data_IF_136692405707
#
_entry.id   IF_136692405707
#
_cell.length_a   1.000
_cell.length_b   1.000
_cell.length_c   1.000
_cell.angle_alpha   90.00
_cell.angle_beta   90.00
_cell.angle_gamma   90.00
#
_symmetry.space_group_name_H-M   'P 1'
#
loop_
_entity.id
_entity.type
_entity.pdbx_description
1 polymer ?
#
# COMPACT_ATOMS: atom_id res chain seq x y z
N UNK A 1 4.17 -2.46 26.66
CA UNK A 1 4.34 -1.03 26.74
C UNK A 1 4.13 -0.08 25.81
N UNK A 2 2.86 0.07 25.67
CA UNK A 2 2.99 1.50 24.42
C UNK A 2 2.79 2.88 24.78
N UNK A 3 4.65 3.03 24.13
CA UNK A 3 4.79 4.44 24.55
C UNK A 3 3.80 5.67 24.02
N UNK A 4 3.12 6.26 24.64
CA UNK A 4 1.95 7.53 23.95
C UNK A 4 3.66 8.63 24.18
N UNK A 5 3.60 8.77 22.28
CA UNK A 5 4.09 10.29 22.50
C UNK A 5 3.51 10.70 21.80
N UNK A 6 3.24 11.75 22.91
CA UNK A 6 2.09 12.78 22.89
C UNK A 6 3.62 14.30 22.07
N UNK A 7 2.96 14.45 20.57
CA UNK A 7 3.78 15.49 20.81
C UNK A 7 2.84 16.93 20.40
N UNK A 8 3.18 17.96 21.79
CA UNK A 8 2.66 19.26 21.08
C UNK A 8 3.64 20.10 20.43
N UNK A 9 3.27 20.52 19.49
CA UNK A 9 3.76 21.74 18.99
C UNK A 9 3.01 22.87 18.46
N UNK A 10 2.92 23.76 20.15
CA UNK A 10 2.69 25.19 19.67
C UNK A 10 4.41 25.73 19.53
N UNK A 11 4.56 26.69 17.91
CA UNK A 11 5.17 27.04 17.96
C UNK A 11 6.54 27.32 18.68
N UNK A 12 7.90 26.88 18.17
CA UNK A 12 8.79 27.47 18.46
C UNK A 12 9.59 26.59 19.71
N UNK A 13 10.74 25.69 19.77
CA UNK A 13 11.68 25.26 20.14
C UNK A 13 10.84 23.71 20.69
N UNK A 14 11.17 22.35 20.44
CA UNK A 14 11.06 21.23 20.56
C UNK A 14 11.43 20.90 22.09
N UNK A 15 10.70 21.33 22.99
CA UNK A 15 10.85 20.43 24.45
C UNK A 15 9.68 19.21 24.40
N UNK A 16 10.86 18.16 25.25
CA UNK A 16 9.82 16.87 25.82
C UNK A 16 9.50 17.17 27.08
N UNK A 17 8.48 17.67 27.07
CA UNK A 17 7.66 17.57 28.59
C UNK A 17 7.61 16.02 29.09
N UNK A 18 8.50 15.74 30.24
CA UNK A 18 8.07 15.16 31.41
C UNK A 18 7.75 15.43 32.76
N UNK A 19 6.58 15.11 32.91
CA UNK A 19 6.12 14.76 34.37
C UNK A 19 4.85 14.67 34.94
N UNK A 20 4.33 13.86 35.91
CA UNK A 20 4.75 12.70 36.64
C UNK A 20 4.27 11.47 36.69
N UNK A 21 5.24 10.70 37.69
CA UNK A 21 6.47 9.82 37.25
C UNK A 21 6.27 8.41 37.11
N UNK A 22 6.67 7.82 35.77
CA UNK A 22 7.46 6.63 35.28
C UNK A 22 8.48 6.93 34.59
N UNK A 23 9.85 6.37 34.49
CA UNK A 23 10.76 6.39 33.50
C UNK A 23 11.01 5.57 32.68
N UNK A 24 9.77 5.63 31.34
CA UNK A 24 9.49 4.50 30.13
C UNK A 24 11.09 5.21 29.25
N UNK A 25 11.57 5.91 29.44
CA UNK A 25 13.24 5.41 28.68
C UNK A 25 14.21 5.93 29.41
N UNK A 26 15.28 4.77 29.52
CA UNK A 26 16.56 5.19 29.74
C UNK A 26 17.32 5.71 28.66
N UNK A 27 17.49 7.03 28.59
CA UNK A 27 17.76 7.72 27.91
C UNK A 27 19.52 6.76 26.96
N UNK A 28 19.14 6.89 25.59
CA UNK A 28 20.12 6.51 25.10
C UNK A 28 21.50 7.95 25.06
N UNK A 29 22.90 7.27 25.49
CA UNK A 29 23.68 8.45 25.92
C UNK A 29 23.82 9.71 24.68
N UNK A 30 23.06 10.36 24.49
CA UNK A 30 23.30 11.71 23.62
C UNK A 30 22.54 12.68 22.49
N UNK A 31 21.33 12.13 22.43
CA UNK A 31 20.41 13.15 22.16
C UNK A 31 18.86 13.19 21.80
N UNK A 32 18.31 14.08 21.81
CA UNK A 32 16.69 14.12 21.94
C UNK A 32 15.48 13.08 21.31
N UNK A 33 15.92 11.89 22.23
CA UNK A 33 15.21 10.62 21.50
C UNK A 33 14.15 10.54 20.60
N UNK A 34 14.42 10.81 19.69
CA UNK A 34 13.25 10.48 18.90
C UNK A 34 12.66 8.60 18.59
N UNK A 35 11.41 8.48 18.55
CA UNK A 35 11.04 7.28 17.89
C UNK A 35 12.28 6.35 16.92
N UNK A 36 12.47 5.34 17.63
CA UNK A 36 13.62 4.25 16.85
C UNK A 36 12.48 3.17 16.27
N UNK A 37 13.28 2.59 15.60
CA UNK A 37 12.64 0.87 15.18
C UNK A 37 11.85 -0.15 15.80
N UNK A 38 12.25 0.24 17.40
CA UNK A 38 11.37 -0.51 18.20
C UNK A 38 10.71 0.04 19.01
N UNK A 39 10.31 1.25 19.03
CA UNK A 39 9.37 2.09 19.82
C UNK A 39 8.00 2.44 18.89
N UNK A 40 6.68 1.82 19.54
CA UNK A 40 5.46 2.02 19.45
C UNK A 40 5.22 3.54 18.80
N UNK A 41 4.79 4.30 18.24
CA UNK A 41 3.97 6.04 18.54
C UNK A 41 2.86 5.80 18.26
N UNK A 42 2.26 6.75 19.17
CA UNK A 42 0.70 7.76 18.18
C UNK A 42 0.98 8.97 18.11
N UNK A 43 0.40 9.14 17.13
CA UNK A 43 -0.28 10.99 17.01
C UNK A 43 -1.18 11.07 17.51
N UNK A 44 -2.10 11.73 18.67
CA UNK A 44 -3.31 12.23 18.98
C UNK A 44 -3.93 12.41 18.29
N UNK A 45 -5.12 12.79 18.68
CA UNK A 45 -6.59 13.47 18.06
C UNK A 45 -6.02 15.08 17.73
N UNK A 46 -6.23 15.53 17.02
CA UNK A 46 -5.84 16.99 16.71
C UNK A 46 -4.21 17.29 16.65
N UNK A 47 -3.64 16.61 16.80
CA UNK A 47 -1.89 16.83 16.48
C UNK A 47 -1.57 16.61 15.16
N UNK A 48 -0.59 17.23 14.54
CA UNK A 48 0.10 17.58 13.10
C UNK A 48 1.40 17.04 13.55
N UNK A 49 1.92 16.42 12.70
CA UNK A 49 3.70 15.56 12.75
C UNK A 49 3.56 16.39 11.66
N UNK A 50 5.36 16.93 11.59
CA UNK A 50 6.09 16.91 10.45
C UNK A 50 7.20 16.60 10.29
N UNK A 51 7.21 14.95 9.63
CA UNK A 51 8.43 14.59 9.22
C UNK A 51 9.36 15.51 8.68
N UNK A 52 10.18 15.98 8.70
CA UNK A 52 11.31 16.85 7.90
C UNK A 52 12.48 16.39 8.12
N UNK A 53 13.29 14.69 8.22
CA UNK A 53 14.39 13.93 8.26
C UNK A 53 13.32 12.69 8.02
N UNK A 54 14.36 11.85 7.67
CA UNK A 54 14.18 10.47 7.47
C UNK A 54 14.01 10.01 8.88
N UNK A 55 13.06 8.98 9.30
CA UNK A 55 12.30 8.45 10.80
C UNK A 55 12.28 6.65 10.59
N UNK A 56 12.01 5.97 11.76
CA UNK A 56 11.40 5.23 11.84
C UNK A 56 10.95 4.77 13.44
N UNK A 57 9.38 3.66 12.92
CA UNK A 57 8.78 3.33 13.99
C UNK A 57 8.70 1.94 14.25
N UNK A 58 8.15 1.32 15.09
CA UNK A 58 7.81 0.00 15.30
C UNK A 58 6.28 0.04 14.90
N UNK A 59 5.39 0.23 15.35
CA UNK A 59 4.15 0.82 15.38
C UNK A 59 3.69 1.73 15.15
N UNK A 60 2.44 2.66 14.29
CA UNK A 60 2.33 3.91 14.31
C UNK A 60 0.75 4.03 14.81
N UNK A 61 0.16 4.94 14.99
CA UNK A 61 -0.98 4.89 15.31
C UNK A 61 -1.70 6.34 15.00
N UNK A 62 -2.30 6.76 14.45
CA UNK A 62 -2.88 7.87 13.98
C UNK A 62 -4.20 8.60 14.39
N UNK A 63 -4.68 8.85 15.82
CA UNK A 63 -5.60 8.73 16.64
C UNK A 63 -6.48 10.09 16.28
N UNK A 64 -6.78 10.46 14.83
CA UNK A 64 -7.42 11.43 14.71
C UNK A 64 -8.17 12.11 13.77
N UNK A 65 -8.69 10.64 13.06
CA UNK A 65 -9.63 11.23 11.80
C UNK A 65 -9.56 11.66 10.84
N UNK A 66 -10.02 12.77 10.47
CA UNK A 66 -9.92 13.74 9.21
C UNK A 66 -9.18 14.46 9.64
N UNK A 67 -8.95 15.09 10.64
CA UNK A 67 -8.03 16.25 10.91
C UNK A 67 -5.71 15.21 10.75
N UNK A 68 -5.66 16.06 9.90
CA UNK A 68 -3.80 15.71 9.74
C UNK A 68 -3.16 14.98 11.06
N UNK A 69 -3.04 13.81 10.54
CA UNK A 69 -2.24 13.70 12.03
C UNK A 69 -0.51 13.41 11.57
N UNK A 70 -0.03 13.36 10.03
CA UNK A 70 0.89 13.44 9.34
C UNK A 70 1.83 14.02 8.39
N UNK A 71 2.24 15.05 8.24
CA UNK A 71 2.78 15.78 7.55
C UNK A 71 4.50 15.22 6.71
N UNK A 72 4.39 14.68 5.88
CA UNK A 72 5.39 14.48 5.23
C UNK A 72 6.43 15.20 3.82
N UNK A 73 7.31 16.06 4.84
CA UNK A 73 8.04 17.03 3.72
C UNK A 73 8.54 15.72 2.38
N UNK A 74 9.01 16.41 1.20
CA UNK A 74 9.56 15.90 -0.21
C UNK A 74 10.59 15.52 0.18
N UNK A 75 11.38 14.28 -0.19
CA UNK A 75 12.52 13.14 0.31
C UNK A 75 12.39 12.74 1.38
N UNK A 76 11.65 12.91 2.59
CA UNK A 76 11.60 12.39 3.50
C UNK A 76 11.27 10.82 3.70
N UNK A 77 11.48 9.73 4.67
CA UNK A 77 11.03 8.45 5.23
C UNK A 77 10.50 7.86 5.87
N UNK A 78 9.53 7.85 6.36
CA UNK A 78 9.24 7.28 7.66
C UNK A 78 8.89 5.68 7.38
N UNK A 79 9.89 5.25 7.98
CA UNK A 79 9.70 3.21 7.79
C UNK A 79 9.27 2.78 8.96
N UNK A 80 8.39 1.78 9.38
CA UNK A 80 7.06 1.30 9.84
C UNK A 80 7.78 -0.35 10.01
N UNK A 81 8.41 -0.80 11.27
CA UNK A 81 8.36 -2.17 11.56
C UNK A 81 7.38 -3.00 11.71
N UNK A 82 6.28 -2.60 12.14
CA UNK A 82 5.12 -3.19 12.81
C UNK A 82 4.15 -2.36 11.81
N UNK A 83 3.21 -2.32 12.46
CA UNK A 83 1.77 -1.99 11.59
C UNK A 83 1.30 -0.62 11.67
N UNK A 84 0.97 0.10 10.46
CA UNK A 84 -0.18 1.28 10.73
C UNK A 84 -1.39 1.39 11.16
N UNK A 85 -1.77 1.52 11.30
CA UNK A 85 -3.32 2.24 12.28
C UNK A 85 -4.00 3.48 11.95
N UNK A 86 -5.11 3.40 11.93
CA UNK A 86 -6.19 4.75 12.53
C UNK A 86 -6.78 4.74 13.43
N UNK A 87 -7.64 5.78 14.41
CA UNK A 87 -8.69 5.44 15.25
C UNK A 87 -8.84 6.99 15.73
N UNK A 88 -10.59 7.18 14.90
CA UNK A 88 -11.25 6.22 14.15
C UNK A 88 -10.42 6.18 12.95
N UNK A 89 -10.70 5.75 11.76
CA UNK A 89 -11.08 5.53 10.64
C UNK A 89 -10.16 6.19 10.01
N UNK A 90 -9.46 6.73 9.09
CA UNK A 90 -8.40 7.75 8.73
C UNK A 90 -9.34 8.52 7.71
N UNK A 91 -8.65 10.08 7.07
CA UNK A 91 -9.81 10.75 6.37
C UNK A 91 -8.91 10.86 5.42
N UNK A 92 -9.29 12.19 4.02
CA UNK A 92 -8.34 12.41 2.86
C UNK A 92 -7.30 12.96 3.61
N UNK A 93 -6.98 13.72 4.58
CA UNK A 93 -6.04 14.76 5.14
C UNK A 93 -4.98 13.52 5.92
N UNK A 94 -5.28 12.97 6.94
CA UNK A 94 -4.81 12.07 7.53
C UNK A 94 -3.42 11.95 7.37
N UNK A 95 -2.94 11.28 6.28
CA UNK A 95 -1.59 11.34 5.54
C UNK A 95 -1.33 12.81 4.53
N UNK A 96 -0.43 13.38 4.64
CA UNK A 96 -0.35 14.39 3.69
C UNK A 96 1.19 14.85 3.23
N UNK A 97 1.71 16.02 2.05
CA UNK A 97 2.83 15.96 1.79
C UNK A 97 3.28 14.76 0.62
N UNK A 98 4.56 14.94 0.20
CA UNK A 98 5.09 14.05 -1.18
C UNK A 98 6.54 12.98 -0.20
N UNK A 99 6.51 13.39 0.57
CA UNK A 99 7.04 12.26 1.38
C UNK A 99 6.85 11.29 1.48
N UNK A 100 7.12 9.92 2.13
CA UNK A 100 7.44 8.31 2.01
C UNK A 100 6.92 7.62 2.96
N UNK A 101 5.68 6.96 3.43
CA UNK A 101 5.89 5.87 4.38
C UNK A 101 6.42 4.73 3.63
N UNK A 102 7.32 4.41 3.93
CA UNK A 102 7.82 2.46 3.86
C UNK A 102 7.73 1.74 5.06
N UNK A 103 6.93 0.41 4.75
CA UNK A 103 7.15 -0.74 5.57
C UNK A 103 7.98 -1.57 5.17
N UNK A 104 8.81 -1.69 6.54
CA UNK A 104 10.43 -2.54 6.19
C UNK A 104 10.05 -3.81 7.20
N UNK A 105 11.15 -4.92 7.04
CA UNK A 105 11.15 -5.81 7.89
C UNK A 105 10.39 -7.34 7.64
N UNK A 106 9.93 -8.08 8.14
CA UNK A 106 9.75 -9.25 8.10
C UNK A 106 7.98 -9.73 8.00
N UNK A 107 7.53 -10.74 8.40
CA UNK A 107 6.06 -10.90 7.91
C UNK A 107 4.96 -10.35 8.93
N UNK A 108 3.97 -9.47 8.51
CA UNK A 108 3.01 -9.09 9.23
C UNK A 108 1.81 -8.61 9.08
N UNK A 109 0.76 -7.95 9.91
CA UNK A 109 -0.12 -7.11 9.46
C UNK A 109 0.34 -5.86 8.85
N UNK A 110 0.52 -5.09 7.93
CA UNK A 110 0.81 -3.95 7.63
C UNK A 110 -0.13 -2.59 7.83
N UNK A 111 -1.36 -3.13 7.85
CA UNK A 111 -2.41 -2.39 8.42
C UNK A 111 -3.61 -3.12 9.25
N UNK A 112 -3.62 -1.97 10.50
CA UNK A 112 -4.09 -2.51 11.46
C UNK A 112 -6.19 -2.57 10.87
N UNK A 113 -6.87 -2.70 11.99
CA UNK A 113 -8.13 -2.63 11.52
C UNK A 113 -9.07 -1.26 11.54
N UNK A 114 -8.29 -0.37 12.22
CA UNK A 114 -8.74 1.02 11.79
C UNK A 114 -8.48 1.88 10.60
N UNK A 115 -8.15 0.70 10.01
CA UNK A 115 -7.28 1.63 8.84
C UNK A 115 -8.55 1.38 7.68
N UNK A 116 -8.40 2.41 6.76
CA UNK A 116 -9.69 2.48 5.50
C UNK A 116 -9.22 3.11 4.26
N UNK A 117 -9.64 3.06 3.13
CA UNK A 117 -9.35 3.57 1.31
C UNK A 117 -9.58 4.73 1.48
N UNK A 118 -9.52 6.03 2.56
CA UNK A 118 -9.68 6.75 2.45
C UNK A 118 -8.56 8.06 2.21
N UNK A 119 -7.59 7.68 2.37
CA UNK A 119 -6.35 8.84 2.64
C UNK A 119 -5.72 8.36 0.75
N UNK A 120 -6.08 9.66 0.12
CA UNK A 120 -5.39 9.43 -1.52
C UNK A 120 -4.33 10.44 -1.11
N UNK A 121 -3.17 10.50 -2.38
CA UNK A 121 -2.25 11.53 -2.62
C UNK A 121 -0.94 11.11 -1.74
N UNK A 122 -0.91 10.34 -0.74
CA UNK A 122 0.66 10.19 0.01
C UNK A 122 1.14 8.88 -0.98
N UNK A 123 2.63 8.86 -0.60
CA UNK A 123 3.08 7.72 -1.33
C UNK A 123 3.73 6.78 0.17
N UNK A 124 3.11 5.63 -0.89
CA UNK A 124 3.68 4.42 0.12
C UNK A 124 4.21 3.11 -0.72
N UNK A 125 5.51 2.77 0.24
CA UNK A 125 6.25 1.56 -0.38
C UNK A 125 5.82 0.82 0.69
N UNK A 126 5.99 -1.02 0.11
CA UNK A 126 6.48 -1.62 0.81
C UNK A 126 7.22 -2.91 0.38
N UNK A 127 8.37 -2.86 1.43
CA UNK A 127 9.32 -2.96 0.76
C UNK A 127 9.99 -4.38 1.60
N UNK A 128 9.57 -5.04 1.80
CA UNK A 128 9.70 -6.47 3.04
C UNK A 128 10.97 -6.89 2.51
N UNK A 129 11.64 -7.84 4.15
CA UNK A 129 12.73 -8.63 3.56
C UNK A 129 12.44 -10.10 2.53
N UNK A 130 13.23 -10.08 1.42
CA UNK A 130 12.58 -11.12 0.50
C UNK A 130 12.20 -12.28 1.35
N UNK A 131 10.94 -12.63 0.44
CA UNK A 131 10.32 -14.15 1.04
C UNK A 131 9.45 -13.44 2.07
N UNK A 132 8.99 -12.36 2.82
CA UNK A 132 8.52 -12.19 3.91
C UNK A 132 6.78 -11.43 3.18
N UNK A 133 6.06 -11.95 4.02
CA UNK A 133 4.70 -11.40 3.64
C UNK A 133 4.11 -10.35 4.14
N UNK A 134 3.91 -9.29 3.94
CA UNK A 134 2.79 -8.03 4.83
C UNK A 134 1.13 -8.36 4.63
N UNK A 135 0.58 -8.27 5.41
CA UNK A 135 -0.82 -8.93 4.82
C UNK A 135 -1.86 -7.37 5.43
N UNK A 136 -3.03 -7.16 4.74
CA UNK A 136 -4.05 -6.22 4.93
C UNK A 136 -5.51 -7.20 4.78
N UNK A 137 -6.51 -6.98 5.96
CA UNK A 137 -7.91 -7.40 5.89
C UNK A 137 -8.70 -6.05 5.48
N UNK A 138 -7.71 -5.13 5.58
CA UNK A 138 -8.77 -3.38 5.11
C UNK A 138 -8.29 -2.85 3.51
N UNK A 139 -8.99 -2.37 3.00
CA UNK A 139 -8.76 -1.57 1.60
C UNK A 139 -7.58 -0.70 1.94
N UNK A 140 -6.61 -0.24 0.86
CA UNK A 140 -5.73 0.06 1.18
C UNK A 140 -5.49 1.04 -0.40
N UNK A 141 -5.57 2.81 0.16
CA UNK A 141 -5.65 3.91 -0.74
C UNK A 141 -4.65 4.89 -0.35
N UNK A 142 -3.58 5.03 -1.93
CA UNK A 142 -2.66 6.10 -1.30
C UNK A 142 -2.25 6.40 -3.02
N UNK A 143 -1.67 7.59 -3.12
CA UNK A 143 -1.39 8.42 -4.24
C UNK A 143 -0.50 7.32 -5.77
N UNK A 144 0.86 6.85 -4.39
CA UNK A 144 1.52 6.06 -5.03
C UNK A 144 1.67 4.80 -4.48
N UNK A 145 1.35 3.90 -5.11
CA UNK A 145 1.62 2.37 -4.15
C UNK A 145 3.05 1.48 -4.77
N UNK A 146 3.74 1.49 -4.16
CA UNK A 146 5.00 0.80 -4.85
C UNK A 146 5.51 -0.88 -3.66
N UNK A 147 5.16 -1.70 -4.72
CA UNK A 147 5.37 -2.80 -3.77
C UNK A 147 6.80 -3.14 -4.37
N UNK A 148 7.85 -2.68 -3.66
CA UNK A 148 9.72 -2.80 -4.00
C UNK A 148 9.89 -3.83 -3.81
N UNK A 149 9.87 -4.85 -2.49
CA UNK A 149 10.19 -6.40 -2.33
C UNK A 149 9.24 -7.12 -1.42
N UNK A 150 9.38 -8.51 -1.43
CA UNK A 150 8.28 -9.35 -0.74
C UNK A 150 7.36 -9.42 -1.26
N UNK A 151 6.13 -10.05 -0.56
CA UNK A 151 4.77 -10.19 -1.15
C UNK A 151 4.04 -9.44 -0.01
N UNK A 152 2.88 -8.46 -0.85
CA UNK A 152 1.66 -8.03 -0.11
C UNK A 152 1.06 -9.03 -0.69
N UNK A 153 -0.16 -9.33 0.43
CA UNK A 153 -1.09 -9.66 -0.10
C UNK A 153 -2.59 -9.43 0.75
N UNK A 154 -3.65 -8.91 0.64
CA UNK A 154 -4.78 -8.26 0.82
C UNK A 154 -6.30 -9.28 0.50
N UNK A 155 -7.03 -9.52 1.34
CA UNK A 155 -8.37 -9.87 0.75
C UNK A 155 -9.36 -8.64 0.52
N UNK A 156 -8.55 -7.31 0.55
CA UNK A 156 -9.75 -6.36 0.03
C UNK A 156 -9.08 -5.35 -1.41
N UNK A 157 -9.39 -4.40 -1.62
CA UNK A 157 -9.18 -3.67 -2.69
C UNK A 157 -8.09 -3.25 -2.19
N UNK A 158 -7.27 -2.78 -3.41
CA UNK A 158 -5.87 -1.67 -3.64
C UNK A 158 -6.40 -0.80 -4.44
N UNK A 159 -6.12 0.65 -4.11
CA UNK A 159 -6.70 1.94 -4.38
C UNK A 159 -5.62 3.12 -5.15
N UNK A 160 -4.99 2.82 -5.82
CA UNK A 160 -3.96 3.93 -6.32
C UNK A 160 -5.30 5.27 -6.71
N UNK A 161 -5.01 6.10 -5.85
CA UNK A 161 -5.55 7.28 -6.16
C UNK A 161 -4.74 8.63 -5.23
N UNK A 162 -4.59 9.74 -5.94
CA UNK A 162 -3.98 10.88 -6.49
C UNK A 162 -4.84 12.25 -5.84
N UNK A 163 -5.95 11.70 -5.75
CA UNK A 163 -7.52 12.48 -5.49
C UNK A 163 -8.09 13.47 -6.82
N UNK A 164 -7.52 12.97 -7.95
CA UNK A 164 -8.73 13.14 -9.46
C UNK A 164 -8.43 11.96 -10.36
N UNK A 165 -9.46 12.31 -11.12
CA UNK A 165 -9.84 11.00 -12.08
C UNK A 165 -8.79 10.59 -12.89
N UNK A 166 -8.51 9.41 -13.19
CA UNK A 166 -7.37 9.28 -14.04
C UNK A 166 -5.99 9.44 -13.16
N UNK A 167 -5.88 8.98 -11.83
CA UNK A 167 -4.94 9.83 -11.14
C UNK A 167 -3.97 8.29 -10.39
N UNK A 168 -2.86 8.94 -9.53
CA UNK A 168 -2.75 7.47 -8.79
C UNK A 168 -1.88 6.35 -9.40
N UNK A 169 -0.72 5.64 -8.66
CA UNK A 169 -0.09 4.92 -9.68
C UNK A 169 0.08 3.54 -8.95
N UNK A 170 0.13 2.40 -9.64
CA UNK A 170 0.55 1.29 -8.90
C UNK A 170 1.88 0.79 -9.27
N UNK A 171 2.98 0.33 -8.65
CA UNK A 171 3.88 -0.60 -8.76
C UNK A 171 4.57 -1.59 -8.57
N UNK A 172 4.66 -2.75 -9.49
CA UNK A 172 5.56 -3.87 -8.74
C UNK A 172 6.82 -4.40 -9.46
N UNK A 173 7.62 -4.43 -8.16
CA UNK A 173 8.93 -4.08 -8.69
C UNK A 173 9.73 -5.46 -9.19
N UNK A 174 10.28 -6.22 -9.67
CA UNK A 174 10.61 -7.37 -10.30
C UNK A 174 10.79 -8.59 -9.01
N UNK A 175 11.42 -8.00 -8.10
CA UNK A 175 11.37 -9.34 -7.23
C UNK A 175 10.31 -9.24 -5.84
N UNK A 176 9.12 -9.07 -6.74
CA UNK A 176 8.14 -8.05 -5.59
C UNK A 176 6.83 -9.11 -6.25
N UNK A 177 5.80 -9.76 -5.03
CA UNK A 177 4.47 -10.08 -5.76
C UNK A 177 3.58 -9.43 -4.90
N UNK A 178 2.41 -8.54 -5.59
CA UNK A 178 1.16 -8.06 -5.07
C UNK A 178 -0.21 -9.50 -5.13
N UNK A 179 -0.44 -9.95 -4.29
CA UNK A 179 -1.75 -10.71 -4.06
C UNK A 179 -3.14 -9.53 -3.61
N UNK A 180 -4.09 -9.45 -4.28
CA UNK A 180 -5.10 -8.99 -4.55
C UNK A 180 -6.83 -10.14 -4.22
N UNK A 181 -7.20 -9.80 -3.25
CA UNK A 181 -8.73 -10.28 -3.22
C UNK A 181 -9.26 -9.58 -3.54
N UNK A 182 -9.81 -8.47 -3.38
CA UNK A 182 -10.93 -7.28 -3.96
C UNK A 182 -9.96 -6.49 -5.60
N UNK A 183 -10.36 -5.81 -5.87
CA UNK A 183 -10.32 -5.01 -6.90
C UNK A 183 -9.00 -3.83 -6.93
N UNK A 184 -8.61 -3.72 -8.03
CA UNK A 184 -7.84 -2.93 -8.40
C UNK A 184 -8.48 -1.47 -9.03
N UNK A 185 -8.40 -0.65 -7.99
CA UNK A 185 -9.45 0.51 -9.06
C UNK A 185 -9.42 2.07 -7.72
N UNK A 186 -9.05 2.73 -8.58
CA UNK A 186 -8.79 4.62 -8.01
C UNK A 186 -10.08 4.40 -6.78
N UNK A 187 -11.16 4.08 -7.11
CA UNK A 187 -12.61 4.00 -6.75
C UNK A 187 -13.53 3.07 -6.69
N UNK A 188 -14.83 2.69 -6.04
CA UNK A 188 -15.96 2.20 -5.88
C UNK A 188 -16.49 2.15 -7.51
N UNK A 189 -16.49 3.59 -7.91
CA UNK A 189 -17.31 3.72 -9.16
C UNK A 189 -16.43 3.17 -10.34
N UNK A 190 -16.28 2.66 -11.70
CA UNK A 190 -15.72 2.33 -12.47
C UNK A 190 -15.21 3.35 -13.84
N UNK A 191 -16.12 4.67 -13.60
CA UNK A 191 -15.48 5.81 -14.76
C UNK A 191 -14.76 6.24 -14.20
N UNK A 192 -13.93 6.45 -12.91
CA UNK A 192 -12.61 6.81 -12.37
C UNK A 192 -11.34 5.64 -12.54
N UNK A 193 -10.49 5.82 -13.32
CA UNK A 193 -9.68 4.86 -13.33
C UNK A 193 -8.66 5.47 -12.28
N UNK A 194 -7.53 4.07 -12.27
CA UNK A 194 -6.20 4.91 -11.63
C UNK A 194 -5.44 5.10 -12.60
N UNK A 195 -4.36 6.10 -12.44
CA UNK A 195 -3.25 6.49 -13.57
C UNK A 195 -2.61 5.26 -14.20
N UNK A 196 -1.80 4.43 -13.77
CA UNK A 196 -1.27 3.21 -13.95
C UNK A 196 -1.32 1.89 -13.00
N UNK A 197 -1.05 0.74 -13.53
CA UNK A 197 -0.40 -0.25 -13.03
C UNK A 197 0.82 -0.53 -13.77
N UNK A 198 1.62 -1.02 -13.24
CA UNK A 198 2.66 -1.13 -13.96
C UNK A 198 3.39 -2.44 -13.00
N UNK A 199 3.80 -3.68 -13.66
CA UNK A 199 4.19 -5.31 -13.01
C UNK A 199 5.26 -5.60 -13.77
N UNK A 200 6.00 -5.22 -12.78
CA UNK A 200 7.66 -6.24 -12.88
C UNK A 200 8.05 -7.38 -12.65
N UNK A 201 7.30 -7.63 -11.87
CA UNK A 201 7.23 -9.05 -10.64
C UNK A 201 6.12 -9.26 -11.23
N UNK A 202 5.20 -10.11 -9.60
CA UNK A 202 3.91 -10.83 -9.95
C UNK A 202 3.05 -10.12 -9.27
N UNK A 203 1.93 -9.91 -10.40
CA UNK A 203 0.40 -9.57 -9.56
C UNK A 203 -0.33 -10.89 -9.85
N UNK A 204 -0.98 -11.39 -8.29
CA UNK A 204 -1.91 -12.23 -8.66
C UNK A 204 -3.70 -11.59 -7.98
N UNK A 205 -4.37 -11.43 -8.99
CA UNK A 205 -5.73 -10.90 -8.92
C UNK A 205 -6.55 -11.77 -8.78
N UNK A 206 -7.50 -11.92 -7.83
CA UNK A 206 -9.08 -13.06 -7.94
C UNK A 206 -10.37 -11.74 -7.52
N UNK A 207 -10.08 -10.90 -7.48
CA UNK A 207 -11.45 -9.74 -7.73
C UNK A 207 -11.57 -9.04 -8.48
N UNK A 208 -12.75 -8.54 -9.29
CA UNK A 208 -13.98 -8.79 -10.34
C UNK A 208 -13.42 -7.78 -11.29
N UNK A 209 -12.31 -6.51 -10.65
CA UNK A 209 -12.22 -5.35 -11.66
C UNK A 209 -9.85 -4.78 -11.30
N UNK A 210 -10.06 -5.02 -12.38
CA UNK A 210 -8.92 -3.93 -12.67
C UNK A 210 -8.95 -2.81 -13.77
N UNK A 211 -8.60 -1.63 -12.80
CA UNK A 211 -9.56 -0.46 -13.66
C UNK A 211 -7.93 0.56 -13.43
N UNK A 212 -7.70 1.09 -14.67
CA UNK A 212 -6.37 1.94 -14.84
C UNK A 212 -6.43 2.47 -16.63
N UNK A 213 -6.26 3.62 -16.51
CA UNK A 213 -6.11 4.14 -17.96
C UNK A 213 -4.59 3.36 -18.74
N UNK A 214 -3.46 2.85 -18.45
CA UNK A 214 -2.65 2.02 -18.57
C UNK A 214 -2.01 1.19 -17.88
N UNK A 215 -2.62 -0.35 -18.04
CA UNK A 215 -1.81 -1.55 -17.62
C UNK A 215 -0.84 -2.05 -18.48
N UNK A 216 0.68 -2.29 -17.84
CA UNK A 216 1.75 -2.46 -18.51
C UNK A 216 2.27 -3.93 -17.92
N UNK A 217 2.18 -4.98 -18.47
CA UNK A 217 2.78 -6.33 -17.72
C UNK A 217 4.05 -6.13 -18.50
N UNK A 218 5.45 -5.65 -17.71
CA UNK A 218 6.82 -5.41 -18.51
C UNK A 218 7.21 -6.84 -18.70
N UNK A 219 8.54 -6.76 -19.17
CA UNK A 219 9.49 -7.90 -19.72
C UNK A 219 9.73 -8.38 -18.06
N UNK A 220 9.42 -10.14 -17.88
CA UNK A 220 9.46 -10.68 -16.89
C UNK A 220 8.41 -10.34 -16.00
N UNK A 221 7.36 -9.25 -16.19
CA UNK A 221 6.29 -9.48 -15.22
C UNK A 221 5.29 -10.80 -15.44
N UNK A 222 4.24 -11.40 -14.08
CA UNK A 222 3.55 -12.10 -14.37
C UNK A 222 2.54 -11.20 -13.82
N UNK A 223 1.08 -11.59 -14.90
CA UNK A 223 -0.25 -11.56 -14.27
C UNK A 223 -0.76 -12.51 -14.34
N UNK A 224 -1.36 -13.12 -12.77
CA UNK A 224 -2.18 -14.31 -12.64
C UNK A 224 -3.38 -13.91 -12.37
N UNK A 225 -4.67 -14.59 -13.00
CA UNK A 225 -5.50 -14.89 -12.01
C UNK A 225 -6.39 -15.61 -11.27
N UNK A 226 -6.65 -16.07 -10.53
CA UNK A 226 -7.28 -16.95 -9.70
C UNK A 226 -8.64 -17.02 -9.72
N UNK A 227 -9.23 -16.19 -9.45
CA UNK A 227 -10.48 -15.86 -9.29
C UNK A 227 -11.23 -16.59 -10.33
N UNK A 228 -12.69 -17.46 -10.27
CA UNK A 228 -13.64 -18.03 -10.40
C UNK A 228 -14.43 -17.22 -11.10
N UNK A 229 -14.57 -15.91 -11.41
CA UNK A 229 -15.36 -15.44 -12.30
C UNK A 229 -14.23 -14.34 -13.18
N UNK A 230 -14.63 -14.00 -14.43
CA UNK A 230 -13.99 -12.98 -15.47
C UNK A 230 -13.55 -11.92 -14.80
N UNK A 231 -12.34 -11.05 -14.94
CA UNK A 231 -12.28 -9.70 -15.10
C UNK A 231 -12.65 -8.64 -15.64
N UNK A 232 -13.66 -7.36 -15.36
CA UNK A 232 -13.14 -6.39 -15.96
C UNK A 232 -12.28 -6.01 -16.12
N UNK A 233 -11.53 -5.66 -17.24
CA UNK A 233 -10.30 -4.94 -17.13
C UNK A 233 -10.49 -3.54 -18.25
N UNK A 234 -11.11 -2.15 -17.35
CA UNK A 234 -10.84 -0.53 -17.49
C UNK A 234 -9.58 -0.64 -17.98
N UNK A 235 -9.53 0.17 -19.48
CA UNK A 235 -7.85 -0.01 -19.71
C UNK A 235 -7.44 -0.38 -21.08
N UNK A 236 -6.40 0.53 -21.15
CA UNK A 236 -5.20 0.10 -22.13
C UNK A 236 -4.21 -1.30 -21.45
N UNK A 237 -4.38 -2.39 -22.00
CA UNK A 237 -3.76 -3.22 -21.40
C UNK A 237 -2.67 -3.86 -22.23
N UNK A 238 -1.23 -3.80 -21.90
CA UNK A 238 -0.15 -3.78 -22.84
C UNK A 238 0.41 -5.12 -21.88
N UNK A 239 0.92 -6.07 -22.82
CA UNK A 239 1.89 -7.70 -22.79
C UNK A 239 3.42 -6.60 -23.20
N UNK A 240 4.33 -6.71 -22.69
CA UNK A 240 5.51 -6.43 -23.01
C UNK A 240 5.88 -8.03 -23.66
N UNK A 241 7.05 -7.92 -24.55
CA UNK A 241 8.01 -8.85 -24.76
C UNK A 241 8.70 -9.62 -24.02
N UNK A 242 8.19 -11.30 -23.31
CA UNK A 242 8.68 -12.04 -22.65
C UNK A 242 7.39 -11.74 -21.22
N UNK A 243 6.48 -11.17 -21.03
CA UNK A 243 5.66 -11.20 -20.09
C UNK A 243 4.83 -12.38 -19.62
N UNK A 244 4.40 -12.46 -18.73
CA UNK A 244 3.23 -13.87 -18.94
C UNK A 244 1.87 -13.16 -18.59
N UNK A 245 0.93 -14.21 -19.66
CA UNK A 245 -0.03 -13.99 -18.96
C UNK A 245 -0.44 -15.63 -17.89
N UNK A 246 -1.08 -15.15 -16.87
CA UNK A 246 -1.64 -16.94 -16.41
C UNK A 246 -2.89 -17.17 -15.32
N UNK A 247 -3.57 -18.07 -16.23
CA UNK A 247 -5.16 -18.53 -15.81
C UNK A 247 -5.05 -19.60 -15.34
N UNK A 248 -4.90 -19.56 -13.74
CA UNK A 248 -5.06 -20.21 -12.44
C UNK A 248 -6.06 -20.39 -11.76
N UNK A 249 -7.37 -20.20 -12.26
CA UNK A 249 -8.65 -20.76 -11.42
C UNK A 249 -8.98 -22.37 -11.68
N UNK A 250 -10.01 -22.78 -10.85
CA UNK A 250 -10.54 -23.60 -10.58
C UNK A 250 -11.80 -23.88 -11.41
N UNK A 251 -12.29 -22.54 -12.21
CA UNK A 251 -13.48 -22.35 -12.92
C UNK A 251 -13.69 -21.95 -14.74
N UNK A 252 -14.20 -22.28 -15.70
CA UNK A 252 -14.09 -21.58 -16.48
C UNK A 252 -14.01 -20.16 -16.40
N UNK A 253 -13.24 -19.24 -17.22
CA UNK A 253 -12.92 -18.07 -17.29
C UNK A 253 -13.07 -17.55 -18.60
N UNK A 254 -13.67 -16.62 -18.61
CA UNK A 254 -14.33 -15.78 -19.57
C UNK A 254 -13.40 -14.76 -20.12
N UNK A 255 -12.42 -14.39 -21.07
CA UNK A 255 -11.38 -13.68 -21.13
C UNK A 255 -11.89 -12.23 -21.52
N UNK A 256 -13.33 -12.27 -22.11
CA UNK A 256 -13.97 -11.04 -22.74
C UNK A 256 -12.28 -10.28 -23.40
N UNK A 257 -12.37 -8.97 -23.35
CA UNK A 257 -11.45 -8.34 -23.61
C UNK A 257 -10.06 -7.87 -23.37
N UNK A 258 -9.85 -8.71 -21.80
CA UNK A 258 -8.34 -9.13 -21.17
C UNK A 258 -6.96 -9.85 -21.94
N UNK A 259 -7.42 -10.55 -23.25
CA UNK A 259 -6.58 -10.97 -24.24
C UNK A 259 -6.24 -10.27 -25.08
N UNK A 260 -5.13 -9.29 -25.42
CA UNK A 260 -4.89 -8.36 -26.49
C UNK A 260 -4.92 -9.38 -27.69
N UNK A 261 -4.66 -9.22 -28.94
CA UNK A 261 -4.52 -9.90 -30.02
C UNK A 261 -2.77 -10.82 -30.03
N UNK A 262 -2.12 -9.95 -29.40
CA UNK A 262 -1.02 -11.02 -28.99
C UNK A 262 -0.25 -10.81 -27.19
N UNK A 263 -0.62 -11.79 -27.08
CA UNK A 263 0.54 -12.81 -25.77
C UNK A 263 1.32 -12.93 -26.10
N UNK A 264 2.84 -12.74 -25.45
CA UNK A 264 4.05 -13.91 -25.72
C UNK A 264 3.91 -14.84 -25.19
N UNK A 265 3.95 -15.08 -23.84
CA UNK A 265 3.81 -16.51 -23.36
C UNK A 265 2.09 -16.53 -22.47
N UNK A 266 1.50 -16.88 -23.02
CA UNK A 266 0.15 -17.56 -22.10
C UNK A 266 0.18 -18.90 -21.37
N UNK A 267 0.49 -19.20 -20.00
CA UNK A 267 0.21 -20.07 -19.85
C UNK A 267 -1.23 -20.74 -19.18
N UNK A 268 -1.92 -21.29 -18.82
CA UNK A 268 -3.16 -21.82 -18.94
C UNK A 268 -2.86 -23.07 -17.85
N UNK A 269 -3.11 -22.73 -16.87
CA UNK A 269 -3.24 -23.56 -15.39
C UNK A 269 -4.12 -23.72 -14.92
N UNK A 270 -4.32 -25.37 -16.04
CA UNK A 270 -6.51 -25.24 -15.73
C UNK A 270 -6.74 -27.08 -16.06
N UNK A 271 -6.46 -27.30 -14.16
CA UNK A 271 -7.13 -28.64 -14.02
C UNK A 271 -8.55 -28.86 -14.29
N UNK A 272 -9.61 -27.90 -14.46
CA UNK A 272 -11.09 -27.92 -15.20
C UNK A 272 -11.99 -27.30 -16.00
N UNK A 273 -11.30 -27.12 -17.06
CA UNK A 273 -11.69 -26.64 -18.46
C UNK A 273 -11.62 -24.99 -18.68
N UNK A 274 -10.94 -24.00 -18.64
CA UNK A 274 -11.15 -23.10 -19.07
C UNK A 274 -10.79 -22.67 -20.38
N UNK A 275 -12.00 -22.16 -20.98
CA UNK A 275 -12.49 -22.30 -22.22
C UNK A 275 -11.90 -20.11 -22.65
N UNK A 276 -11.48 -19.95 -23.73
CA UNK A 276 -10.36 -18.44 -23.63
C UNK A 276 -11.99 -18.46 -24.70
N UNK A 277 -12.70 -17.74 -24.44
CA UNK A 277 -13.61 -16.68 -25.91
C UNK A 277 -13.81 -15.13 -25.72
#
# INVERSE_FOLDING_TARGET
MAKVLIFLTANSNLEAVTTPPTPHNALGSGGLGYPGSTDDATIAAGHMITLNAGAGVNNLTLAGGSNVGLLMLNGNTLSINGTLNASPAPGANTILGGGLVRFVGGSRALFGVGWDATTPSWNLEIALTPGATGTSAVPVKAGTIVIASGTFETSSDVRPDNNAANSGTLTIASDATLRVGGNIARTTTVTDQCLSVTVNGVLEQSGSNLSALNININSGGVYRRTGSSGTTVTGALNYAAGSTLEYAGGASQTTGTELAATVHHLTISNASGVTLG
#
